data_IF_183808707210
#
_entry.id   IF_183808707210
#
_cell.length_a   1.000
_cell.length_b   1.000
_cell.length_c   1.000
_cell.angle_alpha   90.00
_cell.angle_beta   90.00
_cell.angle_gamma   90.00
#
_symmetry.space_group_name_H-M   'P 1'
#
loop_
_entity.id
_entity.type
_entity.pdbx_description
1 polymer ?
#
# COMPACT_ATOMS: atom_id res chain seq x y z
N UNK A 1 10.14 -4.21 -1.09
CA UNK A 1 9.60 -4.30 0.11
C UNK A 1 8.19 -4.41 -0.38
N UNK A 2 7.45 -4.68 0.41
CA UNK A 2 5.73 -4.54 -0.08
C UNK A 2 5.36 -3.48 -0.75
N UNK A 3 5.28 -1.83 0.18
CA UNK A 3 4.74 -1.00 -0.49
C UNK A 3 5.42 0.04 -1.31
N UNK A 4 6.63 -0.85 -1.76
CA UNK A 4 7.79 -0.16 -2.60
C UNK A 4 6.99 0.28 -3.67
N UNK A 5 6.12 -0.50 -4.34
CA UNK A 5 5.08 -0.02 -5.64
C UNK A 5 4.26 1.04 -5.59
N UNK A 6 3.72 0.73 -4.33
CA UNK A 6 2.72 1.48 -3.61
C UNK A 6 3.43 3.13 -3.67
N UNK A 7 4.27 3.31 -2.76
CA UNK A 7 5.07 4.31 -3.04
C UNK A 7 5.61 4.79 -4.21
N UNK A 8 5.88 4.02 -5.19
CA UNK A 8 6.45 4.26 -6.14
C UNK A 8 4.83 5.07 -7.09
N UNK A 9 4.08 4.62 -7.08
CA UNK A 9 2.75 5.01 -7.55
C UNK A 9 2.26 6.74 -7.17
N UNK A 10 2.33 6.96 -5.53
CA UNK A 10 1.97 7.49 -5.22
C UNK A 10 3.29 8.88 -5.22
N UNK A 11 4.20 8.82 -5.77
CA UNK A 11 5.43 9.64 -6.04
C UNK A 11 4.75 10.42 -7.60
N UNK A 12 4.55 9.34 -8.10
CA UNK A 12 4.03 9.55 -9.51
C UNK A 12 2.50 10.40 -9.80
N UNK A 13 1.97 10.31 -8.84
CA UNK A 13 0.60 10.73 -8.79
C UNK A 13 0.89 12.22 -7.83
N UNK A 14 2.35 12.83 -7.73
CA UNK A 14 2.15 13.69 -6.98
C UNK A 14 1.84 13.72 -5.23
N UNK A 15 1.20 12.44 -5.11
CA UNK A 15 0.88 11.98 -3.59
C UNK A 15 1.77 11.37 -2.65
N UNK A 16 1.15 11.82 -1.25
CA UNK A 16 2.41 10.92 -0.63
C UNK A 16 1.51 9.82 0.27
N UNK A 17 2.27 9.42 0.87
CA UNK A 17 1.74 7.73 1.98
C UNK A 17 -0.06 8.54 2.86
N UNK A 18 0.67 9.87 3.62
CA UNK A 18 -0.54 10.66 4.33
C UNK A 18 -1.61 10.21 3.83
N UNK A 19 -1.60 11.26 2.33
CA UNK A 19 -2.83 11.00 1.53
C UNK A 19 -3.67 9.65 1.31
N UNK A 20 -2.74 9.07 1.43
CA UNK A 20 -3.52 7.75 0.84
C UNK A 20 -3.83 6.88 1.87
N UNK A 21 -3.45 6.82 3.12
CA UNK A 21 -4.27 6.35 4.41
C UNK A 21 -5.24 7.24 5.17
N UNK A 22 -4.33 8.65 4.41
CA UNK A 22 -6.33 9.30 5.06
C UNK A 22 -7.37 8.94 4.14
N UNK A 23 -7.57 8.48 2.66
CA UNK A 23 -8.57 8.48 1.77
C UNK A 23 -8.90 6.50 2.90
N UNK A 24 -7.89 5.70 3.11
CA UNK A 24 -8.33 4.61 3.47
C UNK A 24 -8.77 4.33 4.67
N UNK A 25 -8.96 5.36 5.22
CA UNK A 25 -9.20 5.37 7.18
C UNK A 25 -8.14 5.00 7.79
N UNK A 26 -7.14 4.65 7.47
CA UNK A 26 -5.79 3.75 8.28
C UNK A 26 -5.06 4.99 9.18
N UNK A 27 -4.48 4.94 9.99
CA UNK A 27 -3.21 5.76 10.70
C UNK A 27 -1.88 5.56 9.97
N UNK A 28 -1.80 6.68 9.32
CA UNK A 28 0.27 6.81 8.81
C UNK A 28 0.51 5.69 9.66
N UNK A 29 0.80 5.65 11.25
CA UNK A 29 1.86 4.74 11.70
C UNK A 29 1.63 2.85 11.12
N UNK A 30 0.12 2.66 11.04
CA UNK A 30 -0.34 1.23 10.50
C UNK A 30 0.52 1.13 8.89
N UNK A 31 0.54 2.03 8.23
CA UNK A 31 1.59 2.35 6.46
C UNK A 31 3.03 2.17 7.05
N UNK A 32 3.96 2.56 8.07
CA UNK A 32 5.17 3.02 8.46
C UNK A 32 5.61 1.38 8.72
N UNK A 33 4.57 0.84 10.10
CA UNK A 33 4.77 -0.35 10.62
C UNK A 33 4.75 -1.53 9.27
N UNK A 34 4.13 -1.10 8.29
CA UNK A 34 3.50 -2.63 7.71
C UNK A 34 4.56 -1.94 6.52
N UNK A 35 5.40 -1.30 5.92
CA UNK A 35 6.64 -0.62 5.26
C UNK A 35 8.00 -1.49 5.99
N UNK A 36 8.02 -1.47 7.19
CA UNK A 36 9.00 -1.86 7.43
C UNK A 36 8.78 -3.62 7.79
N UNK A 37 8.19 -4.09 7.66
CA UNK A 37 7.60 -5.41 7.79
C UNK A 37 7.51 -6.13 9.13
N UNK A 38 7.16 -4.96 10.27
CA UNK A 38 6.61 -5.76 11.38
C UNK A 38 4.84 -5.86 11.87
N UNK A 39 3.98 -5.57 10.63
CA UNK A 39 2.40 -5.23 10.23
C UNK A 39 1.94 -5.71 9.32
N UNK A 40 1.56 -6.81 8.91
CA UNK A 40 1.06 -7.62 7.94
C UNK A 40 -0.23 -6.62 7.72
N UNK A 41 -0.09 -6.43 6.42
CA UNK A 41 -0.83 -5.70 5.19
C UNK A 41 -2.20 -6.48 5.02
N UNK A 42 -3.31 -6.43 5.60
CA UNK A 42 -4.71 -6.79 5.54
C UNK A 42 -4.94 -7.07 3.69
N UNK A 43 -6.20 -7.99 3.80
CA UNK A 43 -6.31 -8.10 3.02
C UNK A 43 -7.48 -7.13 2.49
N UNK A 44 -7.85 -6.22 3.59
CA UNK A 44 -9.05 -5.35 3.35
C UNK A 44 -8.51 -3.74 3.02
N UNK A 45 -7.22 -4.03 3.79
CA UNK A 45 -6.09 -2.70 3.37
C UNK A 45 -5.78 -2.25 1.97
N UNK A 46 -5.31 -3.96 1.11
CA UNK A 46 -4.76 -4.30 -0.24
C UNK A 46 -6.11 -3.75 -1.22
N UNK A 47 -7.49 -3.95 -0.47
CA UNK A 47 -8.38 -3.91 -1.57
C UNK A 47 -8.63 -2.52 -1.37
N UNK A 48 -8.87 -1.56 -0.19
CA UNK A 48 -8.88 -0.32 -0.36
C UNK A 48 -7.76 0.31 -1.21
N UNK A 49 -6.51 0.08 -1.30
CA UNK A 49 -5.14 0.67 -2.10
C UNK A 49 -5.52 0.65 -3.21
N UNK A 50 -6.30 -0.71 -3.35
CA UNK A 50 -6.10 -0.67 -5.27
C UNK A 50 -7.19 0.33 -5.54
N UNK A 51 -8.44 0.16 -4.98
CA UNK A 51 -9.79 0.95 -4.94
C UNK A 51 -8.95 2.81 -5.11
N UNK A 52 -8.53 2.83 -4.46
CA UNK A 52 -8.21 4.49 -3.91
C UNK A 52 -7.07 4.96 -5.60
N UNK A 53 -6.30 3.93 -5.59
CA UNK A 53 -5.55 4.41 -6.64
C UNK A 53 -5.51 4.04 -8.27
N UNK A 54 -6.88 2.79 -8.25
CA UNK A 54 -7.41 2.49 -9.24
C UNK A 54 -6.55 1.78 -10.03
N UNK A 55 -5.68 1.17 -9.45
CA UNK A 55 -4.39 -0.11 -9.88
C UNK A 55 -4.91 -1.74 -9.16
N UNK A 56 -4.97 -2.74 -9.94
CA UNK A 56 -5.09 -4.13 -9.37
C UNK A 56 -4.11 -4.09 -8.24
N UNK A 57 -5.26 -4.50 -7.18
CA UNK A 57 -4.11 -5.70 -6.26
C UNK A 57 -2.89 -6.15 -6.97
N UNK A 58 -2.81 -7.04 -7.87
CA UNK A 58 -1.79 -7.98 -8.18
C UNK A 58 -0.61 -6.97 -8.46
N UNK A 59 -1.20 -5.98 -9.19
CA UNK A 59 -0.22 -5.13 -9.60
C UNK A 59 0.69 -4.86 -8.28
N UNK A 60 -0.09 -4.25 -7.72
CA UNK A 60 0.56 -2.94 -6.36
C UNK A 60 1.13 -3.91 -5.41
N UNK A 61 0.93 -5.46 -5.31
CA UNK A 61 1.38 -6.23 -4.02
C UNK A 61 2.34 -7.45 -4.63
N UNK A 62 2.11 -7.40 -6.67
CA UNK A 62 2.98 -8.62 -6.78
C UNK A 62 4.02 -8.94 -6.35
N UNK A 63 5.07 -8.53 -5.76
CA UNK A 63 6.40 -9.09 -4.97
C UNK A 63 6.06 -9.97 -4.21
N UNK A 64 4.70 -9.77 -3.55
CA UNK A 64 4.86 -10.92 -2.20
C UNK A 64 4.56 -11.38 -2.44
N UNK A 65 4.20 -12.18 -4.16
CA UNK A 65 3.85 -13.54 -4.38
C UNK A 65 4.96 -14.49 -4.53
N UNK A 66 6.22 -14.38 -4.61
CA UNK A 66 6.89 -15.17 -4.63
C UNK A 66 7.27 -15.56 -3.16
N UNK A 67 6.74 -14.89 -2.48
CA UNK A 67 7.06 -15.72 -1.18
C UNK A 67 6.80 -17.35 -0.82
N UNK A 68 6.02 -18.00 -1.80
CA UNK A 68 5.53 -19.03 -1.49
C UNK A 68 6.76 -20.24 -2.59
#
# INVERSE_FOLDING_TARGET
MILDIVDQILEDMDRTPAWLCRKAGVHQCNYTLIKKGERKLSENLKNKFSDILGIRKEILFNNQKESK
#
